data_IF_700988866385
#
_entry.id   IF_700988866385
#
_cell.length_a   1.000
_cell.length_b   1.000
_cell.length_c   1.000
_cell.angle_alpha   90.00
_cell.angle_beta   90.00
_cell.angle_gamma   90.00
#
_symmetry.space_group_name_H-M   'P 1'
#
loop_
_entity.id
_entity.type
_entity.pdbx_description
1 polymer ?
#
# COMPACT_ATOMS: atom_id res chain seq x y z
N UNK A 1 11.42 -13.28 -3.67
CA UNK A 1 10.82 -13.30 -4.96
C UNK A 1 9.16 -13.26 -4.22
N UNK A 2 8.71 -11.71 -3.99
CA UNK A 2 7.02 -12.35 -3.47
C UNK A 2 6.78 -12.02 -4.44
N UNK A 3 5.05 -13.11 -3.98
CA UNK A 3 3.56 -13.46 -5.13
C UNK A 3 3.38 -11.75 -4.96
N UNK A 4 3.11 -11.15 -4.07
CA UNK A 4 2.13 -10.03 -4.11
C UNK A 4 2.92 -8.88 -2.89
N UNK A 5 2.58 -7.86 -3.60
CA UNK A 5 3.11 -6.32 -2.94
C UNK A 5 1.70 -6.22 -2.65
N UNK A 6 1.65 -5.84 -1.19
CA UNK A 6 0.50 -4.52 -1.11
C UNK A 6 0.81 -3.64 0.06
N UNK A 7 0.72 -2.21 -0.34
CA UNK A 7 1.22 -1.11 0.11
C UNK A 7 -0.18 -0.27 0.88
N UNK A 8 -0.11 0.09 1.48
CA UNK A 8 -0.84 1.36 2.15
C UNK A 8 0.19 2.70 2.46
N UNK A 9 -0.29 3.65 3.22
CA UNK A 9 -0.03 5.22 3.61
C UNK A 9 0.57 5.51 5.02
N UNK A 10 1.14 5.90 5.34
CA UNK A 10 1.75 6.72 6.71
C UNK A 10 0.54 7.90 6.99
N UNK A 11 0.14 7.69 8.18
CA UNK A 11 -0.22 8.71 8.59
C UNK A 11 -0.39 10.67 8.37
N UNK A 12 -1.43 11.12 7.84
CA UNK A 12 -1.07 12.31 7.30
C UNK A 12 -2.32 13.65 8.08
N UNK A 13 -1.97 14.53 7.56
CA UNK A 13 -3.32 15.79 8.27
C UNK A 13 -3.20 15.80 9.44
N UNK A 14 -2.00 15.74 10.64
CA UNK A 14 -2.15 15.51 12.03
C UNK A 14 -2.79 14.29 12.50
N UNK A 15 -3.31 13.28 11.90
CA UNK A 15 -3.56 11.89 12.55
C UNK A 15 -2.35 10.99 13.00
N UNK A 16 -2.23 10.26 14.25
CA UNK A 16 -1.16 9.88 14.50
C UNK A 16 -1.70 8.02 13.48
N UNK A 17 -2.96 7.51 13.33
CA UNK A 17 -2.58 6.60 12.40
C UNK A 17 -3.26 6.54 11.16
N UNK A 18 -2.83 5.44 9.97
CA UNK A 18 -3.63 5.67 8.41
C UNK A 18 -4.33 3.87 8.61
N UNK A 19 -6.08 4.43 8.84
CA UNK A 19 -6.40 2.77 8.45
C UNK A 19 -5.75 2.03 7.24
N UNK A 20 -5.47 3.08 6.07
CA UNK A 20 -4.80 2.11 4.93
C UNK A 20 -3.39 1.08 5.57
N UNK A 21 -2.76 1.68 6.06
CA UNK A 21 -1.40 1.08 6.57
C UNK A 21 -1.50 -0.19 7.76
N UNK A 22 -2.48 0.11 8.83
CA UNK A 22 -3.23 -0.24 9.63
C UNK A 22 -3.74 -1.89 9.03
N UNK A 23 -4.41 -2.03 8.14
CA UNK A 23 -4.91 -2.95 7.67
C UNK A 23 -3.48 -4.13 6.98
N UNK A 24 -3.17 -3.33 5.86
CA UNK A 24 -1.88 -4.32 5.30
C UNK A 24 -0.66 -4.73 6.34
N UNK A 25 -0.54 -3.90 6.88
CA UNK A 25 0.50 -4.54 7.86
C UNK A 25 0.37 -5.67 8.36
N UNK A 26 -0.85 -6.02 8.47
CA UNK A 26 -1.09 -7.23 9.68
C UNK A 26 -1.36 -8.74 8.29
N UNK A 27 -1.43 -7.97 6.97
CA UNK A 27 -0.88 -9.11 5.87
C UNK A 27 0.68 -9.19 5.79
N UNK A 28 1.80 -8.51 6.11
CA UNK A 28 2.64 -8.42 5.65
C UNK A 28 3.30 -10.58 6.36
N UNK A 29 4.14 -11.02 5.10
CA UNK A 29 4.62 -12.58 5.21
C UNK A 29 3.61 -13.56 5.65
N UNK A 30 2.58 -12.65 5.54
CA UNK A 30 1.13 -13.95 5.22
C UNK A 30 1.55 -14.80 3.73
N UNK A 31 1.46 -16.28 3.73
CA UNK A 31 1.30 -17.04 2.48
C UNK A 31 -0.08 -17.50 2.31
N UNK A 32 -0.51 -16.80 1.17
CA UNK A 32 -2.12 -17.09 0.31
C UNK A 32 -2.32 -17.83 -1.04
N UNK A 33 -2.40 -19.11 -0.85
CA UNK A 33 -2.37 -19.63 -2.35
C UNK A 33 -1.06 -20.24 -2.20
N UNK A 34 0.07 -19.69 -0.98
CA UNK A 34 1.74 -20.36 -2.03
C UNK A 34 2.22 -18.91 -2.41
N UNK A 35 1.24 -17.68 -1.95
CA UNK A 35 2.12 -16.46 -2.88
C UNK A 35 2.53 -15.70 -1.03
N UNK A 36 3.15 -15.67 -1.07
CA UNK A 36 4.14 -14.59 0.18
C UNK A 36 3.33 -13.39 0.18
N UNK A 37 3.17 -12.63 0.99
CA UNK A 37 2.26 -10.91 0.54
C UNK A 37 3.89 -10.10 1.44
N UNK A 38 4.32 -9.36 0.83
CA UNK A 38 4.26 -8.19 1.31
C UNK A 38 4.28 -6.82 1.57
N UNK A 39 4.39 -6.46 2.74
CA UNK A 39 3.94 -4.93 2.86
C UNK A 39 4.54 -3.82 3.21
N UNK A 40 3.95 -2.81 2.29
CA UNK A 40 5.19 -1.65 2.39
C UNK A 40 4.22 -0.08 2.82
N UNK A 41 4.95 0.61 3.39
CA UNK A 41 4.58 1.66 4.21
C UNK A 41 4.66 2.54 3.06
N UNK A 42 4.19 3.27 2.65
CA UNK A 42 4.43 4.61 1.50
C UNK A 42 4.15 5.59 2.23
N UNK A 43 4.92 6.89 1.96
CA UNK A 43 5.12 8.33 2.69
C UNK A 43 3.73 9.25 1.59
N UNK A 44 3.12 9.61 2.80
CA UNK A 44 2.00 10.39 2.36
C UNK A 44 2.52 12.12 1.91
N UNK A 45 3.95 11.99 0.86
CA UNK A 45 4.34 12.88 0.34
C UNK A 45 4.36 12.72 -1.32
N UNK A 46 4.28 13.42 -1.89
CA UNK A 46 3.91 13.58 -3.65
C UNK A 46 5.31 13.16 -4.04
N UNK A 47 5.20 12.56 -5.31
CA UNK A 47 6.89 11.90 -5.72
C UNK A 47 7.60 10.94 -4.87
N UNK A 48 7.68 11.51 -3.66
CA UNK A 48 8.52 10.43 -2.78
C UNK A 48 7.62 9.28 -2.57
N UNK A 49 6.11 9.02 -2.52
CA UNK A 49 5.47 8.02 -2.58
C UNK A 49 5.94 6.33 -3.75
N UNK A 50 6.10 7.65 -4.75
CA UNK A 50 6.66 6.94 -6.05
C UNK A 50 7.96 6.43 -6.66
N UNK A 51 8.88 7.34 -5.54
CA UNK A 51 9.93 6.69 -5.35
C UNK A 51 10.16 4.87 -4.72
N UNK A 52 9.32 5.35 -3.59
CA UNK A 52 9.80 3.99 -2.59
C UNK A 52 8.99 3.13 -3.18
N UNK A 53 7.84 3.31 -3.91
CA UNK A 53 6.84 2.39 -4.80
C UNK A 53 7.62 1.46 -5.61
N UNK A 54 8.41 2.45 -6.64
CA UNK A 54 9.39 2.08 -7.72
C UNK A 54 10.53 1.12 -7.12
N UNK A 55 11.26 1.63 -5.62
CA UNK A 55 12.16 0.81 -5.58
C UNK A 55 11.86 -0.58 -4.63
N UNK A 56 9.97 -0.42 -4.31
CA UNK A 56 9.70 -1.78 -3.71
C UNK A 56 9.63 -2.57 -4.53
N UNK A 57 9.00 -2.19 -6.02
CA UNK A 57 8.64 -3.07 -7.25
C UNK A 57 9.98 -3.62 -7.66
N UNK A 58 10.66 -3.47 -7.78
CA UNK A 58 12.36 -3.98 -8.27
C UNK A 58 12.98 -4.86 -7.54
N UNK A 59 13.04 -4.56 -5.95
CA UNK A 59 13.30 -5.00 -5.13
C UNK A 59 12.48 -6.52 -4.69
N UNK A 60 11.20 -6.71 -4.88
CA UNK A 60 10.78 -7.75 -4.21
C UNK A 60 10.14 -8.50 -6.05
N UNK A 61 10.05 -7.74 -7.01
CA UNK A 61 9.45 -8.51 -8.34
C UNK A 61 8.20 -8.97 -8.09
N UNK A 62 6.95 -8.51 -7.57
CA UNK A 62 5.87 -8.68 -7.30
C UNK A 62 5.36 -9.24 -8.86
N UNK A 63 4.29 -10.52 -8.59
CA UNK A 63 3.53 -10.89 -9.39
C UNK A 63 1.91 -9.62 -9.50
N UNK A 64 1.97 -9.13 -8.04
CA UNK A 64 0.82 -8.44 -8.05
C UNK A 64 0.66 -7.28 -6.88
N UNK A 65 0.65 -5.57 -7.41
CA UNK A 65 0.47 -4.96 -6.59
C UNK A 65 -0.48 -4.40 -5.94
N UNK A 66 -1.35 -4.13 -4.98
CA UNK A 66 -2.45 -3.82 -4.41
C UNK A 66 -2.17 -2.36 -3.87
N UNK A 67 -2.30 -1.14 -4.48
CA UNK A 67 -2.25 0.06 -3.60
C UNK A 67 -3.84 -0.09 -2.43
N UNK A 68 -3.36 0.65 -1.55
CA UNK A 68 -4.61 0.52 -0.35
C UNK A 68 -4.28 1.86 0.11
N UNK A 69 -5.52 3.22 -0.05
CA UNK A 69 -5.34 4.17 0.64
C UNK A 69 -6.59 4.52 1.32
N UNK A 70 -6.42 5.09 2.28
CA UNK A 70 -8.22 5.93 3.02
C UNK A 70 -8.66 7.07 1.85
N UNK A 71 -9.84 7.01 1.85
CA UNK A 71 -10.38 8.07 1.36
C UNK A 71 -11.60 8.38 2.53
N UNK A 72 -11.67 9.41 3.03
CA UNK A 72 -12.47 9.71 4.41
C UNK A 72 -13.72 10.41 3.59
N UNK A 73 -14.70 10.06 4.81
CA UNK A 73 -16.32 10.21 4.11
C UNK A 73 -17.14 9.15 3.52
N UNK A 74 -15.75 8.18 3.14
CA UNK A 74 -16.64 6.96 2.19
C UNK A 74 -17.06 5.75 2.98
N UNK A 75 -18.32 5.30 2.91
CA UNK A 75 -18.86 4.12 3.95
C UNK A 75 -17.97 2.67 3.02
N UNK A 76 -17.71 2.76 2.20
CA UNK A 76 -17.65 1.79 1.20
C UNK A 76 -16.27 1.48 0.72
N UNK A 77 -15.43 -0.04 0.49
CA UNK A 77 -14.40 -0.37 -0.81
C UNK A 77 -14.62 -0.12 -1.46
N UNK A 78 -13.55 1.11 -2.20
CA UNK A 78 -13.99 1.50 -4.32
C UNK A 78 -12.74 0.63 -4.58
N UNK A 79 -12.89 0.19 -5.50
CA UNK A 79 -11.96 -0.26 -6.49
C UNK A 79 -12.21 0.67 -7.45
N UNK A 80 -10.55 1.55 -7.34
CA UNK A 80 -9.81 2.43 -8.83
C UNK A 80 -8.57 2.33 -9.45
N UNK A 81 -8.94 2.52 -10.60
CA UNK A 81 -7.61 2.27 -11.47
C UNK A 81 -6.57 3.08 -10.96
N UNK A 82 -5.91 2.91 -10.38
CA UNK A 82 -4.45 3.64 -9.69
C UNK A 82 -3.80 4.93 -10.47
N UNK A 83 -4.05 5.99 -10.65
CA UNK A 83 -3.44 7.35 -10.85
C UNK A 83 -2.79 8.25 -10.21
N UNK A 84 -2.16 7.78 -8.90
CA UNK A 84 -1.81 8.88 -7.65
C UNK A 84 -3.62 8.85 -6.55
N UNK A 85 -3.35 8.57 -5.80
CA UNK A 85 -3.96 8.78 -4.25
C UNK A 85 -3.50 10.20 -3.13
N UNK A 86 -2.14 10.36 -3.33
CA UNK A 86 -1.56 11.86 -2.56
C UNK A 86 -1.95 12.97 -4.09
N UNK A 87 -2.73 13.79 -3.69
CA UNK A 87 -2.84 14.62 -4.14
C UNK A 87 -2.49 15.78 -2.99
#
# INVERSE_FOLDING_TARGET
>A
MAGVLITGFEPFGGETVNPSWEVVKQLDGMIIRGQQVVAKQLPCVFGEALTVLKAALETYQPRLTIAVGQAGGRVDITRRTCSDQCR
#
